data_IF_895415004026
#
_entry.id   IF_895415004026
#
_cell.length_a   1.000
_cell.length_b   1.000
_cell.length_c   1.000
_cell.angle_alpha   90.00
_cell.angle_beta   90.00
_cell.angle_gamma   90.00
#
_symmetry.space_group_name_H-M   'P 1'
#
loop_
_entity.id
_entity.type
_entity.pdbx_description
1 polymer ?
#
# COMPACT_ATOMS: atom_id res chain seq x y z
N UNK A 1 13.39 17.88 -19.38
CA UNK A 1 12.85 18.92 -18.01
C UNK A 1 14.12 18.58 -17.05
N UNK A 2 14.28 19.86 -16.54
CA UNK A 2 15.24 19.90 -15.65
C UNK A 2 15.02 19.22 -13.83
N UNK A 3 15.77 18.97 -13.49
CA UNK A 3 15.38 18.49 -12.13
C UNK A 3 15.31 19.18 -11.11
N UNK A 4 14.64 19.28 -10.38
CA UNK A 4 14.11 19.83 -9.42
C UNK A 4 13.00 20.78 -8.95
N UNK A 5 12.22 20.70 -10.32
CA UNK A 5 11.02 21.43 -10.66
C UNK A 5 10.05 20.46 -10.02
N UNK A 6 8.91 21.41 -8.91
CA UNK A 6 7.83 20.42 -8.23
C UNK A 6 7.35 20.22 -9.06
N UNK A 7 6.52 20.89 -9.73
CA UNK A 7 5.77 20.11 -10.75
C UNK A 7 5.82 19.06 -11.66
N UNK A 8 7.49 19.13 -12.03
CA UNK A 8 7.84 18.10 -12.49
C UNK A 8 7.47 16.50 -13.21
N UNK A 9 7.11 16.07 -12.36
CA UNK A 9 6.78 14.39 -11.71
C UNK A 9 5.58 14.38 -12.06
N UNK A 10 4.29 15.33 -12.10
CA UNK A 10 3.06 15.67 -12.09
C UNK A 10 2.87 15.36 -13.62
N UNK A 11 3.47 16.70 -14.47
CA UNK A 11 3.96 16.54 -15.92
C UNK A 11 4.00 15.44 -16.76
N UNK A 12 5.35 14.53 -15.83
CA UNK A 12 6.08 13.60 -16.95
C UNK A 12 5.02 12.65 -16.79
N UNK A 13 4.17 12.39 -15.53
CA UNK A 13 3.05 11.39 -15.28
C UNK A 13 2.34 11.94 -16.27
N UNK A 14 1.75 12.84 -16.20
CA UNK A 14 0.23 13.58 -17.29
C UNK A 14 0.95 12.73 -18.77
N UNK A 15 2.19 12.83 -19.25
CA UNK A 15 2.63 12.78 -20.33
C UNK A 15 2.32 11.18 -20.48
N UNK A 16 3.24 10.50 -19.37
CA UNK A 16 2.58 9.12 -19.36
C UNK A 16 1.62 8.36 -19.94
N UNK A 17 0.87 9.16 -18.95
CA UNK A 17 -0.76 8.06 -19.26
C UNK A 17 -1.45 8.70 -19.90
N UNK A 18 -0.75 9.62 -21.20
CA UNK A 18 -1.51 10.06 -22.54
C UNK A 18 -0.80 8.82 -23.61
N UNK A 19 0.27 8.81 -23.67
CA UNK A 19 1.28 8.49 -24.26
C UNK A 19 0.92 6.28 -24.25
N UNK A 20 0.56 5.86 -22.85
CA UNK A 20 0.32 4.72 -22.54
C UNK A 20 -1.07 4.59 -22.43
N UNK A 21 -2.40 5.61 -22.13
CA UNK A 21 -3.45 5.56 -21.95
C UNK A 21 -4.07 4.27 -23.00
N UNK A 22 -4.11 3.82 -23.95
CA UNK A 22 -4.15 2.92 -24.49
C UNK A 22 -4.50 1.24 -23.78
N UNK A 23 -3.28 1.28 -23.30
CA UNK A 23 -2.49 0.02 -22.14
C UNK A 23 -2.90 -0.06 -21.01
N UNK A 24 -2.90 1.20 -20.34
CA UNK A 24 -3.10 1.52 -19.10
C UNK A 24 -4.21 0.07 -18.23
N UNK A 25 -3.93 -0.25 -17.12
CA UNK A 25 -4.80 -1.10 -16.79
C UNK A 25 -5.08 -2.41 -17.21
N UNK A 26 -4.66 -2.55 -18.34
CA UNK A 26 -4.69 -4.17 -19.05
C UNK A 26 -3.28 -4.99 -18.70
N UNK A 27 -2.41 -4.65 -19.92
CA UNK A 27 -0.99 -4.85 -19.32
C UNK A 27 -0.14 -4.32 -18.98
N UNK A 28 -0.28 -3.03 -18.91
CA UNK A 28 0.65 -1.67 -18.18
C UNK A 28 0.46 -1.20 -16.84
N UNK A 29 1.06 -1.35 -15.97
CA UNK A 29 1.15 0.27 -15.00
C UNK A 29 2.17 1.30 -15.07
N UNK A 30 1.72 2.31 -15.27
CA UNK A 30 2.97 3.18 -14.98
C UNK A 30 2.69 4.30 -13.40
N UNK A 31 3.58 4.52 -12.69
CA UNK A 31 4.31 5.87 -11.95
C UNK A 31 4.70 6.66 -12.23
N UNK A 32 5.08 7.71 -12.67
CA UNK A 32 5.94 8.78 -12.84
C UNK A 32 7.28 8.15 -13.89
N UNK A 33 8.32 7.30 -13.82
CA UNK A 33 8.98 7.53 -14.63
C UNK A 33 9.46 5.25 -14.64
N UNK A 34 8.90 5.06 -13.94
CA UNK A 34 8.71 3.25 -13.47
C UNK A 34 7.55 3.04 -14.46
N UNK A 35 7.66 1.63 -15.31
CA UNK A 35 6.98 1.31 -16.09
C UNK A 35 7.11 -0.15 -15.93
N UNK A 36 5.62 -0.74 -15.31
CA UNK A 36 5.58 -2.40 -14.95
C UNK A 36 4.46 -3.05 -16.37
N UNK A 37 5.21 -3.55 -16.75
CA UNK A 37 4.37 -4.60 -18.21
C UNK A 37 4.31 -5.81 -17.54
N UNK A 38 2.97 -6.47 -17.07
CA UNK A 38 2.96 -7.57 -16.46
C UNK A 38 1.42 -8.75 -18.18
N UNK A 39 2.17 -9.83 -17.71
CA UNK A 39 0.78 -10.69 -18.52
C UNK A 39 1.24 -11.90 -17.72
N UNK A 40 0.11 -13.04 -18.38
CA UNK A 40 0.09 -14.64 -18.17
C UNK A 40 1.18 -15.08 -18.49
N UNK A 41 1.69 -15.14 -19.71
CA UNK A 41 2.27 -15.97 -20.75
C UNK A 41 3.61 -15.31 -20.75
N UNK A 42 4.09 -16.20 -21.11
CA UNK A 42 5.79 -15.37 -21.48
C UNK A 42 5.59 -14.73 -23.02
N UNK A 43 4.96 -15.62 -23.84
CA UNK A 43 4.44 -15.23 -25.20
C UNK A 43 3.93 -13.94 -25.26
N UNK A 44 2.72 -13.49 -24.51
CA UNK A 44 2.07 -12.45 -24.31
C UNK A 44 3.23 -11.46 -23.99
N UNK A 45 3.87 -11.88 -22.75
CA UNK A 45 4.92 -10.69 -22.55
C UNK A 45 5.82 -10.08 -23.46
N UNK A 46 6.36 -11.02 -24.34
CA UNK A 46 6.84 -10.63 -25.48
C UNK A 46 5.98 -9.57 -26.83
N UNK A 47 4.95 -9.91 -26.81
CA UNK A 47 4.04 -9.26 -27.39
C UNK A 47 4.22 -7.87 -26.87
N UNK A 48 3.87 -7.92 -25.54
CA UNK A 48 3.41 -6.40 -24.89
C UNK A 48 4.86 -5.70 -25.01
N UNK A 49 5.93 -6.37 -24.55
CA UNK A 49 6.62 -5.32 -24.36
C UNK A 49 7.42 -4.63 -25.79
N UNK A 50 7.04 -5.31 -27.05
CA UNK A 50 7.73 -4.82 -28.01
C UNK A 50 6.35 -3.77 -28.60
N UNK A 51 5.36 -3.83 -28.52
CA UNK A 51 4.50 -3.11 -28.43
C UNK A 51 4.87 -1.53 -27.61
N UNK A 52 5.03 -2.05 -26.14
CA UNK A 52 5.44 -0.77 -25.16
C UNK A 52 7.05 -0.14 -25.82
N UNK A 53 7.96 -0.81 -26.11
CA UNK A 53 9.34 -0.63 -26.39
C UNK A 53 9.00 0.39 -27.90
N UNK A 54 8.21 0.05 -28.87
CA UNK A 54 7.19 0.88 -30.13
C UNK A 54 7.18 2.05 -29.80
N UNK A 55 6.15 1.80 -28.88
CA UNK A 55 5.33 3.42 -28.71
C UNK A 55 6.17 4.00 -27.82
N UNK A 56 7.24 3.78 -26.96
CA UNK A 56 8.63 4.97 -26.09
C UNK A 56 9.47 5.42 -27.25
N UNK A 57 9.46 4.42 -28.91
CA UNK A 57 10.18 4.98 -29.68
C UNK A 57 9.74 5.94 -30.59
N UNK A 58 8.28 5.72 -30.77
CA UNK A 58 7.43 6.49 -31.29
C UNK A 58 7.20 8.25 -30.72
N UNK A 59 7.44 8.34 -29.39
CA UNK A 59 6.99 9.73 -28.55
C UNK A 59 8.77 9.78 -28.39
N UNK A 60 9.70 9.36 -28.66
CA UNK A 60 10.91 9.59 -28.26
C UNK A 60 11.37 9.81 -26.81
N UNK A 61 10.66 8.67 -26.29
CA UNK A 61 10.98 8.59 -24.89
C UNK A 61 12.11 7.31 -24.66
N UNK A 62 12.63 7.23 -23.53
CA UNK A 62 14.29 6.62 -23.65
C UNK A 62 13.99 5.93 -22.33
N UNK A 63 13.99 4.31 -22.18
CA UNK A 63 14.43 3.88 -21.22
C UNK A 63 15.68 3.78 -20.63
N UNK A 64 16.15 3.77 -19.46
CA UNK A 64 17.86 3.13 -19.20
C UNK A 64 17.87 2.03 -18.82
N UNK A 65 18.62 1.39 -20.06
CA UNK A 65 18.82 -0.41 -19.73
C UNK A 65 19.55 -0.50 -18.53
N UNK A 66 20.15 0.17 -18.32
CA UNK A 66 20.79 -0.40 -16.92
C UNK A 66 19.67 -0.49 -15.70
N UNK A 67 18.78 0.09 -16.00
CA UNK A 67 17.56 -0.03 -14.62
C UNK A 67 16.23 -0.73 -15.01
N UNK A 68 16.32 -1.63 -16.67
CA UNK A 68 15.48 -2.57 -16.87
C UNK A 68 15.65 -3.69 -16.40
N UNK A 69 14.46 -4.43 -15.85
CA UNK A 69 14.67 -6.11 -15.63
C UNK A 69 13.97 -6.88 -16.44
N UNK A 70 14.18 -7.35 -17.34
CA UNK A 70 13.37 -8.08 -18.15
C UNK A 70 12.97 -9.86 -17.51
N UNK A 71 11.09 -10.39 -18.07
CA UNK A 71 11.07 -11.51 -17.84
C UNK A 71 11.67 -11.88 -16.34
N UNK A 72 11.23 -11.47 -15.21
CA UNK A 72 11.29 -11.63 -13.52
C UNK A 72 9.59 -12.28 -13.59
N UNK A 73 9.68 -13.53 -12.71
CA UNK A 73 8.60 -13.99 -11.85
C UNK A 73 7.96 -12.93 -10.57
N UNK A 74 9.30 -12.01 -9.98
CA UNK A 74 8.56 -11.56 -8.98
C UNK A 74 9.47 -10.12 -9.35
N UNK A 75 9.32 -9.05 -9.29
CA UNK A 75 9.99 -7.63 -9.58
C UNK A 75 9.02 -6.43 -8.38
N UNK A 76 10.41 -6.36 -8.02
CA UNK A 76 10.53 -4.62 -6.97
C UNK A 76 9.69 -3.49 -7.75
N UNK A 77 8.41 -3.10 -7.27
CA UNK A 77 7.81 -1.88 -7.81
C UNK A 77 7.16 -1.10 -6.59
N UNK A 78 7.28 -0.02 -6.56
CA UNK A 78 6.84 0.79 -5.94
C UNK A 78 7.24 0.56 -4.20
N UNK A 79 8.44 -0.23 -4.06
CA UNK A 79 8.48 -0.45 -2.77
C UNK A 79 7.76 -1.60 -2.09
N UNK A 80 7.15 -2.15 -3.33
CA UNK A 80 6.45 -4.16 -2.88
C UNK A 80 7.07 -4.96 -3.92
N UNK A 81 6.89 -6.41 -3.49
CA UNK A 81 7.34 -7.10 -4.15
C UNK A 81 6.13 -7.60 -5.11
N UNK A 82 6.23 -7.65 -6.55
CA UNK A 82 4.63 -7.74 -7.11
C UNK A 82 5.58 -9.26 -7.84
N UNK A 83 4.08 -9.96 -7.49
CA UNK A 83 4.94 -11.97 -8.33
C UNK A 83 3.19 -12.39 -8.43
N UNK A 84 3.54 -13.65 -9.00
CA UNK A 84 2.34 -14.58 -9.55
C UNK A 84 1.90 -14.95 -8.42
N UNK A 85 1.96 -14.68 -7.23
CA UNK A 85 1.12 -15.15 -6.33
C UNK A 85 0.38 -13.84 -5.06
N UNK A 86 0.60 -12.40 -5.64
CA UNK A 86 0.42 -11.59 -5.67
C UNK A 86 1.27 -10.16 -5.00
N UNK A 87 1.14 -9.60 -4.01
CA UNK A 87 1.79 -8.44 -3.91
C UNK A 87 2.12 -8.87 -2.36
N UNK A 88 3.53 -8.19 -1.84
CA UNK A 88 4.26 -8.61 -0.22
C UNK A 88 5.03 -7.31 -0.70
N UNK A 89 4.93 -7.12 1.14
CA UNK A 89 6.08 -6.15 1.52
C UNK A 89 7.23 -6.37 1.07
N UNK A 90 8.35 -5.12 0.40
CA UNK A 90 10.10 -5.56 0.05
C UNK A 90 10.43 -5.77 1.30
N UNK A 91 11.56 -6.91 1.64
CA UNK A 91 11.81 -7.34 2.81
C UNK A 91 13.70 -5.87 3.02
N UNK A 92 13.91 -5.31 2.10
CA UNK A 92 14.79 -4.42 2.38
C UNK A 92 13.95 -3.25 3.17
N UNK A 93 12.94 -3.10 2.99
CA UNK A 93 11.96 -1.82 3.85
C UNK A 93 11.40 -2.40 5.03
N UNK A 94 11.01 -3.64 5.26
CA UNK A 94 11.17 -4.76 6.35
C UNK A 94 11.80 -4.59 7.30
N UNK A 95 13.27 -4.85 6.48
CA UNK A 95 14.71 -4.96 7.74
C UNK A 95 14.82 -3.66 8.02
N UNK A 96 14.40 -2.69 7.38
CA UNK A 96 14.73 -0.89 7.94
C UNK A 96 13.73 -0.67 9.17
N UNK A 97 12.47 -1.63 9.05
CA UNK A 97 11.63 -1.66 10.16
C UNK A 97 12.25 -2.51 11.71
N UNK A 98 12.54 -3.44 11.22
CA UNK A 98 13.26 -4.00 12.15
C UNK A 98 14.07 -3.38 13.29
N UNK A 99 15.66 -2.75 12.40
CA UNK A 99 16.24 -2.38 12.78
C UNK A 99 16.24 -0.86 13.21
N UNK A 100 14.77 -0.61 13.37
CA UNK A 100 14.06 1.13 13.81
C UNK A 100 14.34 1.23 14.91
N UNK A 101 15.48 1.88 15.47
CA UNK A 101 15.69 2.20 16.59
C UNK A 101 14.02 2.73 17.84
N UNK A 102 14.32 2.44 18.42
CA UNK A 102 13.07 2.96 20.00
C UNK A 102 12.55 4.72 19.71
N UNK A 103 12.00 4.73 19.34
CA UNK A 103 11.32 6.41 19.28
C UNK A 103 11.55 6.92 20.57
N UNK A 104 11.96 8.23 19.89
CA UNK A 104 12.66 8.84 21.47
C UNK A 104 11.84 10.60 20.82
N UNK A 105 11.60 10.89 19.79
CA UNK A 105 10.88 12.22 19.60
C UNK A 105 9.20 11.77 18.90
N UNK A 106 8.51 13.11 18.76
CA UNK A 106 7.34 12.70 18.80
C UNK A 106 7.17 12.85 16.36
N UNK A 107 8.29 13.76 16.66
CA UNK A 107 9.11 13.27 15.06
C UNK A 107 9.28 12.19 14.42
N UNK A 108 9.90 11.25 15.65
CA UNK A 108 10.88 9.95 15.14
C UNK A 108 9.10 8.66 15.40
N UNK A 109 8.47 9.33 15.98
CA UNK A 109 6.88 8.64 16.08
C UNK A 109 6.51 8.33 15.14
N UNK A 110 5.84 10.04 14.20
CA UNK A 110 5.43 9.74 13.44
C UNK A 110 6.19 9.65 11.58
N UNK A 111 7.94 9.84 11.55
CA UNK A 111 8.23 8.94 10.51
C UNK A 111 8.01 7.75 10.71
N UNK A 112 7.92 6.85 11.96
CA UNK A 112 7.80 5.61 11.85
C UNK A 112 6.35 4.63 11.42
N UNK A 113 5.43 6.22 12.06
CA UNK A 113 3.97 5.60 11.82
C UNK A 113 3.52 5.87 10.79
N UNK A 114 4.13 6.82 9.20
CA UNK A 114 4.36 7.48 8.32
C UNK A 114 4.56 6.27 7.31
N UNK A 115 5.73 5.92 7.49
CA UNK A 115 6.32 4.03 7.01
C UNK A 115 5.03 2.82 6.99
N UNK A 116 5.12 2.74 8.44
CA UNK A 116 4.11 1.58 8.88
C UNK A 116 2.84 1.94 8.47
N UNK A 117 2.29 3.39 8.12
CA UNK A 117 1.07 3.12 7.25
C UNK A 117 0.90 3.17 5.65
N UNK A 118 2.12 3.14 5.33
CA UNK A 118 2.32 2.77 3.67
C UNK A 118 1.86 1.74 3.63
N UNK A 119 2.31 0.47 4.98
CA UNK A 119 1.96 -0.77 4.70
C UNK A 119 0.52 -1.01 5.29
N UNK A 120 -0.01 -0.34 5.81
CA UNK A 120 -1.48 -0.76 6.53
C UNK A 120 -2.27 -1.92 5.96
N UNK A 121 -2.58 -1.81 4.50
CA UNK A 121 -2.37 -2.80 3.83
C UNK A 121 -2.23 -4.60 4.55
N UNK A 122 -1.45 -4.23 4.91
CA UNK A 122 -1.05 -5.83 4.87
C UNK A 122 -1.12 -6.57 6.58
N UNK A 123 -1.44 -5.36 7.47
CA UNK A 123 -1.59 -5.51 8.90
C UNK A 123 -3.08 -5.46 9.23
N UNK A 124 -3.77 -6.25 9.59
CA UNK A 124 -4.68 -6.83 10.12
C UNK A 124 -4.57 -5.21 11.56
N UNK A 125 -5.92 -5.30 11.88
CA UNK A 125 -6.19 -4.47 13.06
C UNK A 125 -4.94 -3.34 13.22
N UNK A 126 -4.07 -2.47 12.27
CA UNK A 126 -3.39 -1.43 12.27
C UNK A 126 -3.77 -0.06 13.21
N UNK A 127 -4.85 0.01 13.14
CA UNK A 127 -5.29 1.65 13.87
C UNK A 127 -5.68 0.88 15.08
N UNK A 128 -5.26 -0.08 15.93
CA UNK A 128 -5.52 -0.62 17.04
C UNK A 128 -4.00 -0.38 17.59
N UNK A 129 -3.39 -0.87 16.80
CA UNK A 129 -1.74 -1.31 17.10
C UNK A 129 -0.91 0.21 17.23
N UNK A 130 -1.30 1.03 16.40
CA UNK A 130 -0.75 2.56 15.90
C UNK A 130 -1.60 3.42 17.40
N UNK A 131 -2.44 2.93 17.85
CA UNK A 131 -3.46 3.61 18.64
C UNK A 131 -2.59 4.76 19.58
N UNK A 132 -1.68 4.30 20.82
CA UNK A 132 -1.19 3.97 21.72
C UNK A 132 0.21 5.46 20.77
N UNK A 133 0.66 5.20 20.35
CA UNK A 133 1.54 5.74 19.71
C UNK A 133 1.03 7.32 18.49
N UNK A 134 -0.24 7.13 18.36
CA UNK A 134 -0.95 7.96 17.53
C UNK A 134 -1.12 9.36 18.26
N UNK A 135 -1.32 8.60 20.00
CA UNK A 135 -1.90 9.65 20.77
C UNK A 135 -0.53 10.54 21.64
N UNK A 136 0.65 9.54 21.29
CA UNK A 136 1.66 10.61 21.46
C UNK A 136 2.05 11.55 20.39
N UNK A 137 1.29 11.69 19.63
CA UNK A 137 1.45 12.91 17.95
C UNK A 137 0.96 14.21 18.24
N UNK A 138 -0.49 13.86 19.37
CA UNK A 138 -1.17 15.46 19.45
C UNK A 138 -0.14 16.08 20.40
N UNK A 139 -0.78 17.56 19.85
CA UNK A 139 -0.03 18.51 20.31
C UNK A 139 -0.21 19.10 22.11
N UNK A 140 -1.50 18.20 22.78
CA UNK A 140 -1.76 18.83 24.07
C UNK A 140 -1.32 17.17 25.05
N UNK A 141 -0.65 16.55 24.35
CA UNK A 141 -0.35 15.10 25.48
C UNK A 141 1.38 15.80 25.69
N UNK A 142 1.74 15.60 26.70
CA UNK A 142 3.46 14.68 27.07
C UNK A 142 4.08 13.64 26.31
N UNK A 143 4.93 14.00 26.00
CA UNK A 143 5.73 12.50 25.69
C UNK A 143 6.00 11.93 26.61
N UNK A 144 5.28 10.54 26.80
CA UNK A 144 5.54 9.46 27.84
C UNK A 144 5.63 8.19 26.67
N UNK A 145 6.66 7.98 26.66
CA UNK A 145 6.78 6.22 25.87
C UNK A 145 6.64 4.88 26.76
N UNK A 146 5.57 4.84 27.72
CA UNK A 146 4.94 3.35 28.64
C UNK A 146 5.40 2.33 27.82
N UNK A 147 4.99 1.54 28.52
CA UNK A 147 4.57 -0.14 28.04
C UNK A 147 4.10 -0.56 27.10
N UNK A 148 2.51 0.34 27.07
CA UNK A 148 1.77 -0.05 25.68
C UNK A 148 2.50 0.64 24.76
N UNK A 149 2.84 1.22 24.53
CA UNK A 149 4.04 2.36 23.47
C UNK A 149 4.80 1.13 22.99
N UNK A 150 5.64 0.32 23.97
CA UNK A 150 6.89 -0.34 23.55
C UNK A 150 6.11 -1.27 22.92
N UNK A 151 5.26 -2.34 23.28
CA UNK A 151 4.29 -3.56 23.06
C UNK A 151 3.44 -3.40 21.75
N UNK A 152 3.01 -1.83 21.00
CA UNK A 152 2.61 -1.52 20.21
C UNK A 152 3.65 -1.42 19.15
N UNK A 153 4.83 -0.87 19.24
CA UNK A 153 6.15 -0.53 18.35
C UNK A 153 6.52 -2.19 18.08
N UNK A 154 7.02 -3.23 19.19
CA UNK A 154 7.05 -4.34 18.96
C UNK A 154 6.21 -5.47 17.89
N UNK A 155 4.52 -5.18 18.75
CA UNK A 155 3.78 -6.14 17.98
C UNK A 155 3.49 -5.44 15.88
N UNK A 156 3.56 -4.12 15.95
CA UNK A 156 3.75 -3.85 14.62
C UNK A 156 4.99 -4.04 13.68
N UNK A 157 5.95 -4.07 13.90
CA UNK A 157 7.37 -4.95 13.66
C UNK A 157 6.84 -6.35 13.43
N UNK A 158 6.76 -6.79 14.26
CA UNK A 158 6.72 -8.53 14.41
C UNK A 158 5.56 -8.33 12.95
N UNK A 159 4.37 -7.93 12.66
CA UNK A 159 3.15 -7.99 12.15
C UNK A 159 3.47 -7.43 10.33
N UNK A 160 4.37 -6.42 10.55
CA UNK A 160 5.18 -6.51 9.55
C UNK A 160 6.10 -7.22 8.35
N UNK A 161 6.58 -8.01 9.44
CA UNK A 161 7.96 -8.86 8.94
C UNK A 161 6.82 -10.72 8.61
N UNK A 162 5.94 -11.10 9.18
CA UNK A 162 5.07 -12.22 9.69
C UNK A 162 3.46 -11.49 7.89
N UNK A 163 3.79 -10.38 7.60
CA UNK A 163 2.84 -9.68 6.31
C UNK A 163 2.50 -10.92 5.67
N UNK A 164 1.45 -10.88 5.26
CA UNK A 164 1.33 -12.31 4.69
C UNK A 164 0.57 -11.99 2.89
N UNK A 165 1.12 -12.39 2.20
CA UNK A 165 1.42 -12.28 0.96
C UNK A 165 -0.51 -11.42 0.58
N UNK A 166 -0.32 -10.27 0.13
CA UNK A 166 -1.80 -9.74 -0.54
C UNK A 166 -2.10 -10.63 -2.17
N UNK A 167 -3.24 -10.93 -1.82
CA UNK A 167 -3.63 -11.55 -3.93
C UNK A 167 -4.35 -10.43 -4.27
N UNK A 168 -3.71 -10.32 -5.47
CA UNK A 168 -4.24 -9.33 -6.35
C UNK A 168 -5.83 -9.75 -6.71
N UNK A 169 -6.52 -8.44 -6.96
CA UNK A 169 -8.50 -8.90 -7.03
C UNK A 169 -8.62 -9.20 -8.54
N UNK A 170 -8.94 -10.61 -8.69
CA UNK A 170 -9.12 -11.03 -10.13
C UNK A 170 -10.74 -10.66 -10.67
N UNK A 171 -10.80 -10.33 -11.71
CA UNK A 171 -11.71 -9.34 -12.65
C UNK A 171 -12.70 -10.61 -12.66
N UNK A 172 -14.15 -10.42 -12.62
CA UNK A 172 -15.49 -11.24 -12.81
C UNK A 172 -15.36 -12.38 -12.23
N UNK A 173 -14.94 -12.39 -10.63
CA UNK A 173 -15.48 -13.20 -9.23
C UNK A 173 -15.82 -12.43 -8.42
N UNK A 174 -16.47 -13.29 -7.78
CA UNK A 174 -17.15 -12.72 -6.18
C UNK A 174 -16.14 -11.89 -5.11
N UNK A 175 -16.37 -10.40 -4.98
CA UNK A 175 -15.67 -10.31 -3.51
C UNK A 175 -16.66 -10.50 -2.27
N UNK A 176 -15.72 -10.85 -1.53
CA UNK A 176 -16.21 -11.16 0.20
C UNK A 176 -15.33 -10.15 0.74
N UNK A 177 -16.56 -9.43 1.93
CA UNK A 177 -15.88 -8.35 2.65
C UNK A 177 -16.18 -8.81 4.16
N UNK A 178 -15.45 -8.94 4.99
CA UNK A 178 -15.96 -9.35 6.58
C UNK A 178 -15.38 -7.85 7.25
N UNK A 179 -16.62 -7.41 7.98
CA UNK A 179 -16.42 -6.35 8.80
C UNK A 179 -16.32 -6.79 10.40
N UNK A 180 -15.75 -5.90 11.08
CA UNK A 180 -16.17 -5.81 12.42
C UNK A 180 -16.17 -4.57 13.14
N UNK A 181 -17.03 -4.33 13.61
CA UNK A 181 -17.22 -2.52 14.62
C UNK A 181 -17.21 -2.89 16.01
N UNK A 182 -16.64 -1.97 16.78
CA UNK A 182 -16.24 -1.36 17.78
C UNK A 182 -16.43 -0.70 18.79
N UNK A 183 -17.01 -0.36 19.99
CA UNK A 183 -16.95 1.50 20.45
C UNK A 183 -15.71 2.20 19.94
N UNK A 184 -14.36 1.30 19.56
CA UNK A 184 -13.27 2.37 19.40
C UNK A 184 -13.16 2.56 18.32
N UNK A 185 -13.09 1.47 17.40
CA UNK A 185 -12.53 1.23 15.95
C UNK A 185 -13.21 0.46 14.87
N UNK A 186 -13.69 0.84 13.55
CA UNK A 186 -13.81 -0.20 12.39
C UNK A 186 -13.14 -0.80 11.81
N UNK A 187 -13.13 -1.86 11.41
CA UNK A 187 -12.17 -3.19 10.61
C UNK A 187 -13.11 -3.38 9.79
N UNK A 188 -12.11 -3.93 8.58
CA UNK A 188 -12.99 -4.65 7.68
C UNK A 188 -11.31 -5.25 6.96
N UNK A 189 -11.63 -6.66 6.45
CA UNK A 189 -10.62 -7.54 5.28
C UNK A 189 -11.48 -7.61 3.81
N UNK A 190 -10.97 -7.08 2.77
CA UNK A 190 -11.58 -7.91 1.76
C UNK A 190 -10.88 -9.14 1.34
N UNK A 191 -11.92 -10.01 0.66
CA UNK A 191 -11.17 -10.98 0.36
C UNK A 191 -12.00 -11.41 -0.58
N UNK A 192 -11.36 -12.50 -1.42
CA UNK A 192 -11.28 -13.25 -2.93
C UNK A 192 -11.20 -14.47 -2.81
N UNK A 193 -12.07 -15.59 -2.80
CA UNK A 193 -12.01 -17.23 -3.04
C UNK A 193 -11.24 -17.57 -1.63
N UNK A 194 -11.68 -16.88 -0.70
CA UNK A 194 -10.59 -17.34 0.96
C UNK A 194 -9.75 -16.73 0.72
N UNK A 195 -8.91 -16.01 0.06
CA UNK A 195 -7.42 -15.01 0.47
C UNK A 195 -7.92 -13.57 0.78
N UNK A 196 -6.93 -12.90 1.47
CA UNK A 196 -7.43 -11.44 1.43
C UNK A 196 -6.29 -11.10 0.76
N UNK A 197 -7.03 -9.75 -0.02
CA UNK A 197 -6.72 -8.76 -0.63
C UNK A 197 -6.77 -7.48 -0.03
N UNK A 198 -7.05 -6.99 1.04
CA UNK A 198 -6.09 -5.74 1.74
C UNK A 198 -7.35 -6.12 3.01
N UNK A 199 -6.18 -5.50 4.02
CA UNK A 199 -6.83 -5.26 5.47
C UNK A 199 -7.48 -3.68 5.42
N UNK A 200 -8.24 -3.83 6.36
CA UNK A 200 -8.54 -1.78 6.34
C UNK A 200 -8.99 -1.94 7.72
N UNK A 201 -8.21 -0.87 8.25
CA UNK A 201 -9.26 -0.52 9.78
C UNK A 201 -8.99 0.74 9.85
N UNK A 202 -10.05 1.71 10.71
CA UNK A 202 -9.95 3.03 11.37
C UNK A 202 -10.76 3.25 12.31
N UNK A 203 -9.84 4.27 13.10
CA UNK A 203 -10.48 4.80 14.60
C UNK A 203 -11.75 5.45 14.72
N UNK A 204 -12.90 5.09 15.30
CA UNK A 204 -14.11 6.51 15.16
C UNK A 204 -13.71 7.54 15.60
N UNK A 205 -14.75 8.32 14.27
CA UNK A 205 -14.65 9.98 14.94
C UNK A 205 -15.30 10.34 16.03
N UNK A 206 -14.96 11.50 16.28
CA UNK A 206 -15.24 12.02 17.75
C UNK A 206 -17.33 11.86 17.56
N UNK A 207 -17.87 12.22 17.11
CA UNK A 207 -19.50 12.19 16.34
C UNK A 207 -19.68 10.63 16.51
N UNK A 208 -18.86 9.50 15.54
CA UNK A 208 -18.91 7.96 15.97
C UNK A 208 -19.12 7.65 16.94
N UNK A 209 -18.61 8.05 17.97
CA UNK A 209 -18.13 7.49 19.32
C UNK A 209 -20.19 7.16 20.15
N UNK A 210 -20.49 7.94 19.67
CA UNK A 210 -21.97 8.40 20.24
C UNK A 210 -22.97 7.63 19.26
N UNK A 211 -22.69 6.51 18.30
CA UNK A 211 -24.05 5.67 17.80
C UNK A 211 -24.44 4.05 18.48
N UNK A 212 -24.95 3.92 18.01
CA UNK A 212 -25.50 2.41 18.16
C UNK A 212 -24.33 1.05 18.10
N UNK A 213 -24.54 0.43 18.87
CA UNK A 213 -23.79 -0.65 18.15
C UNK A 213 -24.30 -1.12 16.95
N UNK A 214 -25.67 -1.01 16.78
CA UNK A 214 -26.21 -1.18 14.90
C UNK A 214 -25.77 -0.04 14.01
N UNK A 215 -25.75 1.00 14.47
CA UNK A 215 -25.16 2.11 13.38
C UNK A 215 -23.80 2.06 12.90
N UNK A 216 -23.13 1.79 14.24
CA UNK A 216 -21.64 1.29 14.18
C UNK A 216 -21.28 0.00 13.23
N UNK A 217 -21.94 -0.76 13.35
CA UNK A 217 -21.88 -2.22 12.65
C UNK A 217 -22.10 -1.40 10.70
N UNK A 218 -23.35 -0.94 10.38
CA UNK A 218 -23.63 0.18 9.58
C UNK A 218 -22.71 1.00 8.94
N UNK A 219 -21.97 1.61 9.84
CA UNK A 219 -20.69 2.46 9.44
C UNK A 219 -19.40 1.82 9.29
N UNK A 220 -19.26 0.68 9.47
CA UNK A 220 -17.95 -0.54 9.22
C UNK A 220 -18.42 -0.74 8.11
N UNK A 221 -19.61 -1.18 7.52
CA UNK A 221 -20.09 -1.64 6.10
C UNK A 221 -20.07 -0.41 4.69
N UNK A 222 -20.12 0.85 5.34
CA UNK A 222 -19.97 2.26 4.55
C UNK A 222 -18.67 2.44 4.57
N UNK A 223 -17.89 1.95 5.29
CA UNK A 223 -16.55 2.14 5.59
C UNK A 223 -15.49 1.42 4.77
N UNK A 224 -16.18 -0.21 4.37
CA UNK A 224 -15.89 -1.20 3.84
C UNK A 224 -16.09 -1.00 1.92
N UNK A 225 -17.08 -0.76 1.85
CA UNK A 225 -17.53 0.04 0.70
C UNK A 225 -16.29 1.15 -0.05
N UNK A 226 -15.57 1.25 0.60
CA UNK A 226 -14.70 2.98 0.58
C UNK A 226 -13.69 2.90 -0.26
N UNK A 227 -12.95 1.55 0.16
CA UNK A 227 -11.87 1.02 -0.25
C UNK A 227 -11.70 -0.01 -1.38
#
# INVERSE_FOLDING_TARGET
>A
MPFGLTNAPAVFMDLMHRVLKEYLDMFVIVFIDDILIYSKTREDNGEHLKIILQTLRDHRLYAKFSKCEFWLTEVEFLGHIVGARGVSVDPAKVRAVIDWPTPRTVTEIRSFLGLAGYYRRFVQDFSKIAAPMTQLTKKDINFQWNDSCEQAFRLLKERLTTAPVLVLPESGKGFEVNIDASKVRLGCVLMQDGRAIAYASRQLKIHEKNYPTNDLELAAVVFALKI
#
